data_IF_375536359252
#
_entry.id   IF_375536359252
#
_cell.length_a   1.000
_cell.length_b   1.000
_cell.length_c   1.000
_cell.angle_alpha   90.00
_cell.angle_beta   90.00
_cell.angle_gamma   90.00
#
_symmetry.space_group_name_H-M   'P 1'
#
loop_
_entity.id
_entity.type
_entity.pdbx_description
1 polymer ?
#
# COMPACT_ATOMS: atom_id res chain seq x y z
N UNK A 1 10.91 6.42 14.73
CA UNK A 1 10.63 6.69 13.71
C UNK A 1 10.46 6.17 12.35
N UNK A 2 9.41 5.28 12.37
CA UNK A 2 9.12 4.15 11.71
C UNK A 2 7.55 4.52 11.15
N UNK A 3 6.85 5.05 12.20
CA UNK A 3 5.10 5.34 11.95
C UNK A 3 4.88 6.48 10.40
N UNK A 4 5.92 7.33 10.30
CA UNK A 4 5.59 8.80 9.15
C UNK A 4 5.47 7.65 7.77
N UNK A 5 6.69 6.97 7.45
CA UNK A 5 6.58 6.21 6.19
C UNK A 5 5.58 4.86 5.74
N UNK A 6 4.91 4.48 6.99
CA UNK A 6 4.32 3.23 6.52
C UNK A 6 2.86 4.09 6.32
N UNK A 7 2.20 5.79 7.02
CA UNK A 7 1.33 6.67 6.72
C UNK A 7 1.33 7.19 5.18
N UNK A 8 2.12 7.10 4.58
CA UNK A 8 2.42 7.82 3.62
C UNK A 8 2.30 6.55 2.72
N UNK A 9 2.83 5.42 2.55
CA UNK A 9 2.62 4.62 1.66
C UNK A 9 1.30 3.81 1.74
N UNK A 10 0.97 3.75 2.59
CA UNK A 10 -1.00 3.01 3.19
C UNK A 10 -1.72 3.99 1.78
N UNK A 11 -1.31 5.32 2.32
CA UNK A 11 -2.26 6.45 1.51
C UNK A 11 -2.26 6.11 -0.06
N UNK A 12 -0.68 6.30 -0.24
CA UNK A 12 -0.64 5.68 -1.98
C UNK A 12 -1.33 4.69 -2.36
N UNK A 13 -1.18 3.52 -1.43
CA UNK A 13 -1.98 2.08 -1.92
C UNK A 13 -3.40 2.10 -1.90
N UNK A 14 -3.76 2.94 -0.98
CA UNK A 14 -5.68 2.88 -0.90
C UNK A 14 -5.92 4.03 -1.77
N UNK A 15 -5.40 4.47 -2.07
CA UNK A 15 -5.80 5.65 -3.50
C UNK A 15 -5.42 4.85 -5.04
N UNK A 16 -4.34 3.73 -5.15
CA UNK A 16 -4.52 3.12 -6.47
C UNK A 16 -5.81 1.99 -6.47
N UNK A 17 -6.30 1.56 -4.93
CA UNK A 17 -7.31 0.67 -4.80
C UNK A 17 -8.34 0.80 -4.15
N UNK A 18 -8.98 1.82 -4.04
CA UNK A 18 -9.95 2.63 -4.25
C UNK A 18 -11.24 2.55 -4.62
N UNK A 19 -10.79 2.49 -6.22
CA UNK A 19 -11.75 2.98 -7.45
C UNK A 19 -12.41 1.55 -7.88
N UNK A 20 -11.23 0.58 -7.67
CA UNK A 20 -11.93 -1.25 -8.34
C UNK A 20 -12.25 -1.73 -6.70
N UNK A 21 -11.66 -1.42 -5.23
CA UNK A 21 -12.37 -1.99 -4.20
C UNK A 21 -13.72 -1.37 -3.85
N UNK A 22 -13.95 0.28 -3.86
CA UNK A 22 -15.48 0.03 -3.69
C UNK A 22 -16.84 -0.03 -4.57
N UNK A 23 -16.03 -0.19 -5.86
CA UNK A 23 -17.22 -0.90 -7.04
C UNK A 23 -17.09 -2.76 -6.72
N UNK A 24 -16.86 -3.18 -6.32
CA UNK A 24 -16.39 -4.42 -5.84
C UNK A 24 -16.78 -5.36 -4.46
N UNK A 25 -16.41 -4.65 -3.78
CA UNK A 25 -16.53 -5.30 -2.25
C UNK A 25 -18.12 -4.95 -1.84
N UNK A 26 -18.41 -5.49 -0.96
CA UNK A 26 -20.14 -5.55 -1.14
C UNK A 26 -19.54 -5.54 1.24
N UNK A 27 -19.25 -4.02 2.41
CA UNK A 27 -18.86 -4.36 2.93
C UNK A 27 -19.39 -5.52 4.23
N UNK A 28 -20.86 -5.61 4.26
CA UNK A 28 -21.88 -6.67 4.73
C UNK A 28 -21.10 -7.85 4.70
N UNK A 29 -20.22 -8.42 3.95
CA UNK A 29 -20.15 -9.67 3.36
C UNK A 29 -18.61 -9.92 4.02
N UNK A 30 -17.84 -9.17 3.88
CA UNK A 30 -16.16 -9.13 4.41
C UNK A 30 -16.21 -8.41 5.50
N UNK A 31 -16.99 -7.75 6.36
CA UNK A 31 -16.50 -7.56 7.95
C UNK A 31 -16.81 -8.37 8.51
N UNK A 32 -17.73 -9.97 8.61
CA UNK A 32 -17.06 -11.06 9.43
C UNK A 32 -15.96 -11.18 8.99
N UNK A 33 -15.27 -11.80 7.74
CA UNK A 33 -14.06 -11.83 7.17
C UNK A 33 -13.25 -11.49 8.09
N UNK A 34 -13.08 -9.91 8.14
CA UNK A 34 -12.27 -9.56 8.43
C UNK A 34 -11.72 -9.63 10.41
N UNK A 35 -12.77 -9.48 10.59
CA UNK A 35 -12.94 -10.15 12.60
C UNK A 35 -12.29 -11.38 12.57
N UNK A 36 -12.83 -12.13 11.76
CA UNK A 36 -11.84 -13.64 11.95
C UNK A 36 -10.31 -13.69 11.90
N UNK A 37 -10.25 -13.14 10.59
CA UNK A 37 -8.64 -13.31 10.39
C UNK A 37 -8.07 -12.60 11.31
N UNK A 38 -7.90 -11.15 11.95
CA UNK A 38 -7.59 -10.31 13.01
C UNK A 38 -8.59 -9.58 13.37
N UNK A 39 -8.49 -9.62 15.01
CA UNK A 39 -9.32 -8.86 15.37
C UNK A 39 -9.03 -7.69 15.51
N UNK A 40 -7.93 -7.84 15.28
CA UNK A 40 -7.15 -6.31 15.95
C UNK A 40 -7.51 -5.37 14.64
N UNK A 41 -8.08 -5.34 13.63
CA UNK A 41 -8.07 -4.69 12.42
C UNK A 41 -9.79 -4.49 12.43
N UNK A 42 -9.53 -2.92 12.74
CA UNK A 42 -11.20 -2.76 13.33
C UNK A 42 -11.50 -2.58 14.54
N UNK A 43 -12.34 -1.80 15.77
CA UNK A 43 -12.88 -2.15 16.36
C UNK A 43 -14.26 -2.34 15.96
N UNK A 44 -14.93 -2.92 17.44
CA UNK A 44 -16.34 -2.91 16.92
C UNK A 44 -17.18 -1.64 16.47
N UNK A 45 -16.51 -0.19 17.19
CA UNK A 45 -17.11 0.93 16.68
C UNK A 45 -16.93 1.38 15.34
N UNK A 46 -16.01 1.17 14.72
CA UNK A 46 -15.64 1.20 13.07
C UNK A 46 -16.46 0.51 12.61
N UNK A 47 -16.70 -1.10 12.98
CA UNK A 47 -17.57 -1.84 12.01
C UNK A 47 -19.42 -1.35 12.58
N UNK A 48 -19.44 -0.58 13.00
CA UNK A 48 -20.62 -0.54 13.47
C UNK A 48 -21.43 1.12 12.76
N UNK A 49 -20.19 1.78 12.33
CA UNK A 49 -20.10 2.71 11.47
C UNK A 49 -20.15 2.45 9.99
N UNK A 50 -19.33 1.84 9.44
CA UNK A 50 -19.33 1.26 8.54
C UNK A 50 -20.38 0.62 7.93
N UNK A 51 -21.41 -0.38 8.70
CA UNK A 51 -22.29 -0.56 8.49
C UNK A 51 -23.86 0.58 8.42
N UNK A 52 -23.85 1.36 9.23
CA UNK A 52 -25.05 2.47 9.24
C UNK A 52 -24.41 3.39 8.02
N UNK A 53 -23.15 3.44 7.27
CA UNK A 53 -22.78 3.76 6.42
C UNK A 53 -23.31 3.34 5.08
N UNK A 54 -23.00 1.96 5.08
CA UNK A 54 -23.65 1.01 4.06
C UNK A 54 -25.22 0.88 4.21
N UNK A 55 -25.96 1.21 5.47
CA UNK A 55 -27.29 1.07 5.43
C UNK A 55 -27.60 2.65 4.78
N UNK A 56 -27.18 3.77 4.92
CA UNK A 56 -27.68 4.76 4.56
C UNK A 56 -26.97 5.60 3.38
N UNK A 57 -25.97 4.95 3.09
CA UNK A 57 -25.24 5.75 1.77
C UNK A 57 -25.65 5.12 0.70
N UNK A 58 -25.49 3.66 1.13
CA UNK A 58 -25.18 2.80 -0.08
C UNK A 58 -23.52 1.75 -0.06
N UNK A 59 -23.61 0.79 -0.42
CA UNK A 59 -22.60 0.16 -0.96
C UNK A 59 -21.23 0.37 -1.16
N UNK A 60 -21.02 1.57 -1.76
CA UNK A 60 -19.90 1.99 -2.33
C UNK A 60 -19.29 3.21 -1.70
N UNK A 61 -20.28 3.64 -1.05
CA UNK A 61 -19.77 4.55 0.19
C UNK A 61 -18.94 3.99 1.44
N UNK A 62 -19.93 2.67 1.73
CA UNK A 62 -20.06 1.79 2.76
C UNK A 62 -18.65 1.20 2.51
N UNK A 63 -17.90 0.59 1.64
CA UNK A 63 -17.04 0.22 0.93
C UNK A 63 -15.50 1.09 0.86
N UNK A 64 -15.69 2.72 0.67
CA UNK A 64 -14.61 3.73 0.68
C UNK A 64 -14.55 3.72 2.22
N UNK A 65 -15.33 3.99 3.18
CA UNK A 65 -15.16 3.96 4.60
C UNK A 65 -14.74 2.98 5.15
N UNK A 66 -15.16 1.38 5.05
CA UNK A 66 -13.99 0.20 5.09
C UNK A 66 -12.67 0.60 5.24
N UNK A 67 -12.45 0.82 3.67
CA UNK A 67 -10.79 1.11 3.17
C UNK A 67 -10.37 1.85 3.74
N UNK A 68 -11.18 2.91 4.19
CA UNK A 68 -10.56 4.34 4.73
C UNK A 68 -9.99 4.14 6.29
N UNK A 69 -10.77 3.12 7.13
CA UNK A 69 -10.48 2.64 8.57
C UNK A 69 -9.42 1.79 8.45
N UNK A 70 -9.05 0.80 7.78
CA UNK A 70 -8.38 -0.09 7.57
C UNK A 70 -7.11 0.59 7.14
N UNK A 71 -6.49 1.67 6.15
CA UNK A 71 -5.45 1.97 6.61
C UNK A 71 -4.70 2.09 7.77
N UNK A 72 -5.89 2.70 8.81
CA UNK A 72 -5.24 3.05 10.24
C UNK A 72 -4.36 2.13 10.88
N UNK A 73 -4.82 0.54 10.74
CA UNK A 73 -4.04 -0.61 11.06
C UNK A 73 -3.02 -1.00 11.04
N UNK A 74 -2.17 -1.41 11.79
CA UNK A 74 -1.15 -2.49 11.24
C UNK A 74 -1.91 -3.47 10.52
N UNK A 75 -0.95 -4.01 9.89
CA UNK A 75 -1.50 -5.38 9.48
C UNK A 75 -2.84 -5.55 8.28
N UNK A 76 -3.24 -4.18 8.23
CA UNK A 76 -4.59 -4.19 7.27
C UNK A 76 -4.94 -4.74 5.83
N UNK A 77 -3.51 -5.00 5.29
CA UNK A 77 -3.61 -5.16 3.71
C UNK A 77 -3.22 -6.72 3.86
N UNK A 78 -2.59 -7.24 4.67
CA UNK A 78 -2.61 -8.77 4.94
C UNK A 78 -3.91 -9.39 5.10
N UNK A 79 -4.29 -8.92 6.41
CA UNK A 79 -5.80 -9.19 7.13
C UNK A 79 -7.00 -9.27 5.82
N UNK A 80 -6.87 -7.91 4.84
CA UNK A 80 -7.70 -7.84 4.12
C UNK A 80 -7.09 -8.81 2.77
N UNK A 81 -6.48 -9.19 2.31
CA UNK A 81 -6.01 -10.54 1.69
C UNK A 81 -6.98 -11.96 2.05
N UNK A 82 -6.94 -12.03 3.31
CA UNK A 82 -7.27 -13.23 4.25
C UNK A 82 -8.55 -13.04 3.52
N UNK A 83 -9.79 -11.93 3.99
CA UNK A 83 -10.75 -11.78 4.07
C UNK A 83 -11.09 -12.01 3.02
N UNK A 84 -10.61 -11.47 1.44
CA UNK A 84 -11.35 -11.47 0.61
C UNK A 84 -11.24 -12.73 -0.34
N UNK A 85 -9.95 -13.79 0.10
CA UNK A 85 -9.73 -15.31 -0.15
C UNK A 85 -10.63 -16.39 1.02
N UNK A 86 -11.51 -15.46 1.34
CA UNK A 86 -12.02 -16.63 2.34
C UNK A 86 -13.09 -17.40 1.55
N UNK A 87 -13.13 -18.82 1.88
CA UNK A 87 -14.72 -19.05 1.07
C UNK A 87 -16.01 -18.69 1.37
N UNK A 88 -16.61 -17.74 2.03
CA UNK A 88 -17.43 -17.40 2.26
C UNK A 88 -17.87 -15.94 1.27
N UNK A 89 -16.54 -15.27 1.21
CA UNK A 89 -16.43 -13.74 0.41
C UNK A 89 -15.97 -14.33 -0.99
N UNK A 90 -15.08 -15.43 -1.77
CA UNK A 90 -15.18 -15.57 -2.64
C UNK A 90 -14.11 -14.82 -3.55
N UNK A 91 -13.54 -13.89 -3.03
CA UNK A 91 -13.04 -12.75 -4.18
C UNK A 91 -11.75 -12.95 -3.72
N UNK A 92 -11.11 -14.17 -4.51
CA UNK A 92 -9.58 -14.69 -4.32
C UNK A 92 -9.31 -14.50 -5.58
N UNK A 93 -9.45 -13.99 -6.76
CA UNK A 93 -8.60 -13.32 -8.15
C UNK A 93 -8.69 -11.63 -8.02
N UNK A 94 -9.49 -11.15 -7.25
CA UNK A 94 -9.62 -9.80 -6.83
C UNK A 94 -8.60 -9.45 -5.92
N UNK A 95 -8.25 -10.33 -4.77
CA UNK A 95 -7.66 -10.54 -4.39
C UNK A 95 -6.05 -10.59 -4.64
N UNK A 96 -5.93 -10.84 -6.23
CA UNK A 96 -4.62 -11.69 -6.71
C UNK A 96 -4.63 -9.87 -7.23
N UNK A 97 -5.47 -9.21 -7.87
CA UNK A 97 -5.43 -8.08 -8.80
C UNK A 97 -4.67 -7.10 -7.40
N UNK A 98 -5.27 -7.03 -6.28
CA UNK A 98 -4.83 -6.14 -5.16
C UNK A 98 -3.42 -6.70 -4.74
N UNK A 99 -2.90 -7.48 -4.68
CA UNK A 99 -1.43 -8.39 -4.67
C UNK A 99 -0.36 -7.64 -5.53
N UNK A 100 -0.99 -7.67 -6.81
CA UNK A 100 -0.60 -6.75 -8.27
C UNK A 100 0.00 -5.20 -8.00
N UNK A 101 -1.20 -4.89 -7.46
CA UNK A 101 -1.07 -3.23 -7.53
C UNK A 101 0.34 -2.91 -6.64
N UNK A 102 -0.22 -3.72 -5.50
CA UNK A 102 0.74 -3.27 -4.26
C UNK A 102 1.96 -3.70 -4.55
N UNK A 103 2.31 -4.69 -5.53
CA UNK A 103 3.78 -5.46 -5.98
C UNK A 103 4.38 -4.06 -6.96
N UNK A 104 3.44 -3.66 -7.55
CA UNK A 104 3.74 -2.44 -8.39
C UNK A 104 4.37 -0.98 -7.65
N UNK A 105 3.90 -0.85 -6.45
CA UNK A 105 3.68 0.05 -5.76
C UNK A 105 4.89 0.11 -4.82
N UNK A 106 5.74 -1.36 -4.47
CA UNK A 106 6.45 -1.29 -3.85
C UNK A 106 8.07 -1.37 -4.72
N UNK A 107 7.58 -1.77 -5.79
CA UNK A 107 8.48 -1.48 -7.04
C UNK A 107 8.82 0.32 -7.39
N UNK A 108 7.96 0.58 -7.52
CA UNK A 108 8.37 2.16 -7.39
C UNK A 108 8.75 2.87 -6.35
N UNK A 109 8.75 2.55 -5.19
CA UNK A 109 9.35 2.91 -3.60
C UNK A 109 10.40 2.51 -4.02
N UNK A 110 11.02 1.26 -4.53
CA UNK A 110 12.20 0.76 -4.41
C UNK A 110 13.50 1.56 -5.45
N UNK A 111 12.89 2.21 -6.45
CA UNK A 111 13.45 2.98 -7.64
C UNK A 111 14.04 4.04 -7.11
N UNK A 112 12.78 4.66 -6.65
CA UNK A 112 13.11 6.32 -5.94
C UNK A 112 13.95 6.21 -4.76
N UNK A 113 14.83 5.19 -4.18
CA UNK A 113 15.65 4.97 -3.69
C UNK A 113 17.48 4.74 -4.07
N UNK A 114 17.83 6.22 -5.12
CA UNK A 114 19.20 6.27 -5.21
C UNK A 114 19.85 6.25 -4.23
N UNK A 115 20.63 4.93 -3.66
CA UNK A 115 21.74 5.27 -2.45
C UNK A 115 22.38 6.35 -2.34
N UNK A 116 22.95 7.23 -2.01
CA UNK A 116 23.58 8.52 -1.62
C UNK A 116 25.39 7.99 -2.08
N UNK A 117 25.56 6.94 -1.53
CA UNK A 117 26.42 6.58 -1.41
C UNK A 117 27.16 6.33 -3.13
N UNK A 118 26.09 6.06 -4.03
CA UNK A 118 26.36 5.87 -5.67
C UNK A 118 26.38 7.09 -6.12
N UNK A 119 25.53 8.06 -5.78
CA UNK A 119 25.93 9.64 -6.32
C UNK A 119 27.06 10.24 -5.74
N UNK A 120 27.68 10.36 -4.60
CA UNK A 120 29.26 10.39 -3.79
C UNK A 120 30.46 9.72 -4.66
N UNK A 121 30.04 8.41 -5.09
CA UNK A 121 31.23 8.28 -6.24
C UNK A 121 31.42 8.54 -6.95
N UNK A 122 30.09 8.10 -8.06
CA UNK A 122 30.33 8.91 -9.18
C UNK A 122 30.54 10.51 -9.72
N UNK A 123 29.99 11.41 -8.14
CA UNK A 123 30.63 12.89 -8.16
C UNK A 123 32.64 12.46 -8.28
N UNK A 124 32.91 12.03 -7.36
CA UNK A 124 34.37 11.73 -6.86
C UNK A 124 35.17 11.25 -8.69
N UNK A 125 34.37 10.49 -9.01
CA UNK A 125 35.39 10.20 -10.16
C UNK A 125 35.21 10.80 -11.05
N UNK A 126 34.26 11.41 -11.32
CA UNK A 126 33.98 12.80 -12.23
C UNK A 126 35.01 13.87 -12.21
N UNK A 127 35.54 14.53 -10.56
CA UNK A 127 35.79 15.32 -10.52
C UNK A 127 37.60 14.97 -10.70
N UNK A 128 37.94 13.42 -9.81
CA UNK A 128 39.19 12.94 -10.44
C UNK A 128 39.68 12.73 -12.19
N UNK A 129 38.93 12.46 -12.46
CA UNK A 129 39.17 12.55 -13.78
C UNK A 129 39.01 14.07 -14.82
N UNK A 130 38.39 14.81 -14.20
CA UNK A 130 38.88 16.33 -14.09
C UNK A 130 39.99 16.83 -14.01
N UNK A 131 40.53 16.59 -12.67
CA UNK A 131 41.63 17.06 -11.87
C UNK A 131 42.92 16.92 -12.28
N UNK A 132 42.89 15.86 -13.06
CA UNK A 132 44.24 14.98 -13.39
C UNK A 132 44.97 16.02 -14.56
N UNK A 133 45.64 16.50 -14.96
CA UNK A 133 46.70 16.99 -16.12
C UNK A 133 47.10 15.95 -16.82
N UNK A 134 46.70 16.11 -17.94
CA UNK A 134 47.77 14.69 -19.09
C UNK A 134 48.43 15.09 -19.32
N UNK A 135 49.71 14.24 -18.51
CA UNK A 135 51.16 14.29 -18.44
C UNK A 135 51.16 14.23 -20.29
N UNK A 136 51.79 15.24 -20.91
CA UNK A 136 52.27 14.97 -22.07
C UNK A 136 53.76 14.09 -22.10
N UNK A 137 53.56 13.11 -21.97
CA UNK A 137 55.02 11.95 -21.87
C UNK A 137 55.50 12.42 -23.76
N UNK A 138 56.92 13.64 -23.43
CA UNK A 138 57.32 13.55 -24.50
C UNK A 138 58.12 12.84 -24.68
N UNK A 139 58.26 12.29 -26.02
CA UNK A 139 59.19 11.13 -27.21
C UNK A 139 60.04 11.97 -27.58
#
# INVERSE_FOLDING_TARGET
MTQKMTSMYNTKLKQKILFEFSHRVIPGNILPAIKKYDSNVLTDRDMEHIRTTTRTLGNIQGAEELLHYMCCYDNWFPCLMQALKDPDVKHAAFAANLENIKAELDHEEAQDYVPVQEVCQKLLVSYLNSALPKSKFLK
#
